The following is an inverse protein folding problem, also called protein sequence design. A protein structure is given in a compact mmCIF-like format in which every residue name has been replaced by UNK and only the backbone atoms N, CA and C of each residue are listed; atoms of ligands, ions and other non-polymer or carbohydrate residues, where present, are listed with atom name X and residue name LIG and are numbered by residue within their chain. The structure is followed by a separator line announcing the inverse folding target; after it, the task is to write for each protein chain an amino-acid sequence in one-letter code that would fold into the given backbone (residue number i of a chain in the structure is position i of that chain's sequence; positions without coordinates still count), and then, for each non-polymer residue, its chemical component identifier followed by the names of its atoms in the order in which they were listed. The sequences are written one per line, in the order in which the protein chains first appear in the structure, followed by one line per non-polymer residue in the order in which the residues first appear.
data_IF_813913271504
#
_entry.id   IF_813913271504
#
_cell.length_a   1.000
_cell.length_b   1.000
_cell.length_c   1.000
_cell.angle_alpha   90.00
_cell.angle_beta   90.00
_cell.angle_gamma   90.00
#
_symmetry.space_group_name_H-M   'P 1'
#
loop_
_entity.id
_entity.type
_entity.pdbx_description
1 polymer ?
#
# COMPACT_ATOMS: atom_id res chain seq x y z
N UNK A 1 9.37 -24.63 14.03
CA UNK A 1 10.72 -23.66 14.32
C UNK A 1 10.57 -22.51 12.56
N UNK A 2 10.07 -21.70 13.10
CA UNK A 2 9.84 -20.63 12.23
C UNK A 2 11.18 -19.63 12.22
N UNK A 3 11.34 -19.68 11.22
CA UNK A 3 13.04 -18.90 10.64
C UNK A 3 12.11 -17.77 10.20
N UNK A 4 12.35 -16.93 10.88
CA UNK A 4 12.14 -15.17 11.34
C UNK A 4 13.52 -14.80 10.48
N UNK A 5 14.13 -14.51 9.09
CA UNK A 5 15.66 -13.96 9.04
C UNK A 5 15.52 -13.05 9.52
N UNK A 6 16.55 -12.40 11.10
CA UNK A 6 16.57 -11.42 10.93
C UNK A 6 17.62 -10.59 9.90
N UNK A 7 17.05 -9.54 9.07
CA UNK A 7 16.89 -8.51 8.03
C UNK A 7 18.07 -7.64 8.99
N UNK A 8 19.43 -8.12 8.94
CA UNK A 8 20.30 -6.55 9.10
C UNK A 8 19.42 -5.58 8.66
N UNK A 9 19.31 -4.21 8.89
CA UNK A 9 18.90 -3.37 8.38
C UNK A 9 20.05 -2.92 7.02
N UNK A 10 19.41 -2.88 5.89
CA UNK A 10 20.37 -2.76 4.88
C UNK A 10 20.81 -1.40 5.16
N UNK A 11 21.65 -0.66 5.55
CA UNK A 11 21.68 1.01 5.95
C UNK A 11 21.98 1.44 4.76
N UNK A 12 20.72 1.76 4.12
CA UNK A 12 20.87 2.66 2.33
C UNK A 12 22.65 3.62 2.25
N UNK A 13 22.74 3.36 1.47
CA UNK A 13 23.50 4.38 0.83
C UNK A 13 23.30 6.16 0.05
N UNK A 14 24.19 6.62 0.68
CA UNK A 14 23.86 8.04 0.58
C UNK A 14 23.62 8.67 -0.41
N UNK A 15 22.42 9.09 -0.29
CA UNK A 15 21.33 10.11 -1.17
C UNK A 15 22.58 11.24 -2.15
N UNK A 16 23.01 10.87 -3.21
CA UNK A 16 23.86 12.45 -4.12
C UNK A 16 22.41 12.62 -5.01
N UNK A 17 22.61 14.35 -5.03
CA UNK A 17 21.68 14.66 -6.00
C UNK A 17 22.41 14.12 -7.56
N UNK A 18 21.24 14.51 -8.40
CA UNK A 18 21.94 14.31 -10.11
C UNK A 18 23.20 14.96 -10.24
N UNK A 19 24.16 14.29 -11.01
CA UNK A 19 25.54 15.21 -11.26
C UNK A 19 25.29 16.02 -12.36
N UNK A 20 24.74 16.21 -13.25
CA UNK A 20 24.03 17.69 -13.48
C UNK A 20 23.03 18.81 -13.49
N UNK A 21 22.70 18.50 -11.87
CA UNK A 21 21.33 19.13 -11.48
C UNK A 21 22.90 20.69 -10.44
N UNK A 22 22.14 21.54 -11.17
CA UNK A 22 22.86 22.63 -10.65
C UNK A 22 21.85 23.19 -9.22
N UNK A 23 21.14 23.15 -9.13
CA UNK A 23 20.11 23.84 -7.76
C UNK A 23 19.50 22.26 -7.90
N UNK A 24 20.42 21.38 -6.52
CA UNK A 24 19.50 20.16 -5.96
C UNK A 24 18.86 21.12 -4.74
N UNK A 25 17.45 20.20 -4.62
CA UNK A 25 16.26 20.76 -3.36
C UNK A 25 16.96 20.45 -2.04
N UNK A 26 16.95 20.82 -1.47
CA UNK A 26 16.79 20.82 0.71
C UNK A 26 15.99 19.56 0.41
N UNK A 27 14.80 18.80 0.11
CA UNK A 27 14.02 17.97 0.20
C UNK A 27 14.56 16.62 0.20
N UNK A 28 15.69 16.40 -0.66
CA UNK A 28 16.65 15.10 -0.56
C UNK A 28 17.17 14.97 0.25
N UNK A 29 17.19 15.87 1.57
CA UNK A 29 17.41 15.24 2.99
C UNK A 29 16.60 14.76 3.86
N UNK A 30 15.47 14.77 3.40
CA UNK A 30 14.31 14.50 4.22
C UNK A 30 13.58 12.90 3.55
N UNK A 31 14.58 12.21 2.68
CA UNK A 31 14.00 11.66 1.78
C UNK A 31 14.25 9.63 2.69
N UNK A 32 15.39 9.66 3.16
CA UNK A 32 15.80 8.46 4.21
C UNK A 32 15.26 8.86 5.22
N UNK A 33 14.03 9.57 6.01
CA UNK A 33 12.98 9.59 6.88
C UNK A 33 11.61 9.27 6.56
N UNK A 34 11.69 8.46 4.97
CA UNK A 34 10.41 8.72 4.49
C UNK A 34 10.40 6.92 4.80
N UNK A 35 11.90 6.45 4.31
CA UNK A 35 11.85 4.84 4.43
C UNK A 35 11.94 4.19 5.21
N UNK A 36 12.10 4.92 6.45
CA UNK A 36 12.47 4.18 8.13
C UNK A 36 11.54 5.09 8.83
N UNK A 37 10.58 5.95 8.16
CA UNK A 37 9.37 6.04 9.12
C UNK A 37 8.32 5.33 10.00
N UNK A 38 8.27 5.62 11.26
CA UNK A 38 7.29 4.90 11.92
C UNK A 38 6.03 4.75 11.12
N UNK A 39 5.58 5.24 10.23
CA UNK A 39 4.61 5.29 9.74
C UNK A 39 4.94 4.80 8.30
N UNK A 40 5.61 3.86 7.79
CA UNK A 40 5.86 2.62 6.91
C UNK A 40 4.80 1.65 6.76
N UNK A 41 3.90 1.92 5.66
CA UNK A 41 3.02 0.69 5.65
C UNK A 41 3.86 -0.64 5.27
N UNK A 42 3.98 -1.77 6.21
CA UNK A 42 4.83 -2.64 6.17
C UNK A 42 4.48 -3.72 5.64
N UNK A 43 3.26 -4.20 5.51
CA UNK A 43 2.56 -5.47 5.48
C UNK A 43 1.40 -4.89 4.48
N UNK A 44 0.61 -6.28 3.55
CA UNK A 44 -0.48 -6.05 3.51
C UNK A 44 -1.25 -5.86 4.72
N UNK A 45 -2.68 -5.29 4.54
CA UNK A 45 -3.80 -4.73 6.15
C UNK A 45 -5.36 -4.56 5.31
N UNK A 46 -6.32 -5.10 5.98
CA UNK A 46 -7.50 -5.46 5.37
C UNK A 46 -7.90 -4.86 6.65
N UNK A 47 -9.00 -4.57 6.21
CA UNK A 47 -10.04 -3.44 7.26
C UNK A 47 -11.14 -5.08 8.17
N UNK A 48 -10.88 -4.87 9.67
CA UNK A 48 -11.75 -5.74 10.21
C UNK A 48 -12.78 -6.20 9.78
N UNK A 49 -13.73 -5.54 9.60
CA UNK A 49 -15.12 -5.60 9.59
C UNK A 49 -15.38 -6.10 7.98
N UNK A 50 -14.38 -5.55 7.30
CA UNK A 50 -14.50 -6.35 5.62
C UNK A 50 -14.07 -7.42 5.72
N UNK A 51 -12.79 -8.03 6.27
CA UNK A 51 -12.41 -9.12 6.51
C UNK A 51 -13.52 -9.78 6.46
N UNK A 52 -14.67 -9.58 7.79
CA UNK A 52 -15.17 -10.49 8.00
C UNK A 52 -16.29 -10.44 6.90
N UNK A 53 -17.02 -9.55 6.22
CA UNK A 53 -18.18 -9.47 5.96
C UNK A 53 -18.31 -8.97 4.30
N UNK A 54 -17.11 -8.60 3.91
CA UNK A 54 -16.50 -8.49 2.58
C UNK A 54 -17.52 -7.42 1.90
N UNK A 55 -18.29 -7.24 1.11
CA UNK A 55 -18.97 -6.15 0.75
C UNK A 55 -20.51 -5.68 1.20
N UNK A 56 -21.05 -6.51 2.00
CA UNK A 56 -21.89 -6.39 3.42
C UNK A 56 -21.21 -5.94 4.86
N UNK A 57 -20.07 -5.34 4.13
CA UNK A 57 -19.60 -4.67 5.56
C UNK A 57 -19.82 -2.99 5.71
N UNK A 58 -20.21 -2.39 6.98
CA UNK A 58 -20.27 -1.37 7.41
C UNK A 58 -19.25 -0.63 7.18
N UNK A 59 -19.84 0.72 5.91
CA UNK A 59 -18.99 1.44 5.50
C UNK A 59 -18.80 2.97 6.34
N UNK A 60 -19.79 2.90 7.13
CA UNK A 60 -19.42 4.33 8.40
C UNK A 60 -18.61 3.41 9.07
N UNK A 61 -18.08 2.58 9.64
CA UNK A 61 -16.66 2.01 9.95
C UNK A 61 -15.40 2.33 9.38
N UNK A 62 -15.29 3.29 8.39
CA UNK A 62 -14.25 3.96 7.59
C UNK A 62 -13.57 4.78 8.27
N UNK A 63 -12.30 4.76 8.54
CA UNK A 63 -11.21 5.46 9.53
C UNK A 63 -11.17 5.01 11.24
N UNK A 64 -11.61 3.87 11.46
CA UNK A 64 -11.26 3.78 12.76
C UNK A 64 -10.51 2.71 13.06
N UNK A 65 -9.49 2.55 12.03
CA UNK A 65 -7.79 2.73 12.65
C UNK A 65 -7.71 1.27 12.72
N UNK A 66 -8.98 0.24 12.59
CA UNK A 66 -8.97 -1.52 13.00
C UNK A 66 -8.50 -2.46 11.75
N UNK A 67 -7.28 -2.47 11.49
CA UNK A 67 -6.92 -3.50 10.40
C UNK A 67 -6.03 -5.24 11.11
N UNK A 68 -6.94 -5.95 10.40
CA UNK A 68 -5.94 -7.49 9.86
C UNK A 68 -4.96 -7.42 9.41
N UNK A 69 -3.56 -7.68 9.62
CA UNK A 69 -2.52 -8.72 8.63
C UNK A 69 -3.06 -9.50 8.41
N UNK A 70 -2.65 -9.57 6.70
CA UNK A 70 -3.16 -10.45 5.97
C UNK A 70 -1.44 -10.79 5.22
N UNK A 71 -1.49 -12.18 4.68
CA UNK A 71 -0.55 -12.47 3.91
C UNK A 71 -0.74 -11.74 2.58
N UNK A 72 0.61 -11.93 1.58
CA UNK A 72 0.22 -11.36 -0.18
C UNK A 72 -0.59 -12.45 -0.79
N UNK A 73 -0.34 -13.73 -0.81
CA UNK A 73 -1.55 -13.91 -1.44
C UNK A 73 -2.67 -13.80 -1.34
N UNK A 74 -3.37 -14.38 0.38
CA UNK A 74 -4.35 -14.02 0.39
C UNK A 74 -4.94 -12.38 0.29
N UNK A 75 -3.87 -11.42 0.56
CA UNK A 75 -4.91 -9.86 -0.19
C UNK A 75 -4.73 -9.97 -1.71
N UNK A 76 -4.28 -10.68 -2.47
CA UNK A 76 -4.32 -10.58 -3.91
C UNK A 76 -5.76 -11.37 -4.27
N UNK A 77 -5.81 -12.48 -3.61
CA UNK A 77 -7.12 -13.28 -3.48
C UNK A 77 -8.39 -12.36 -3.43
N UNK A 78 -8.46 -11.80 -2.08
CA UNK A 78 -9.10 -10.94 -1.80
C UNK A 78 -9.43 -9.67 -3.04
N UNK A 79 -8.84 -9.10 -3.48
CA UNK A 79 -9.20 -8.01 -4.71
C UNK A 79 -9.44 -8.81 -5.89
N UNK A 80 -8.62 -9.85 -6.30
CA UNK A 80 -9.11 -10.75 -7.39
C UNK A 80 -11.02 -11.32 -7.45
N UNK A 81 -11.23 -11.01 -6.20
CA UNK A 81 -12.59 -12.26 -5.61
C UNK A 81 -13.53 -11.00 -5.93
N UNK A 82 -13.22 -9.42 -5.32
CA UNK A 82 -14.16 -8.61 -5.49
C UNK A 82 -14.09 -7.44 -7.36
N UNK A 83 -13.29 -8.01 -7.81
CA UNK A 83 -13.04 -7.45 -9.13
C UNK A 83 -13.88 -8.50 -10.15
N UNK A 84 -13.94 -10.00 -9.52
CA UNK A 84 -14.49 -10.93 -10.30
C UNK A 84 -15.79 -10.65 -9.70
N UNK A 85 -16.52 -10.11 -8.56
CA UNK A 85 -17.46 -10.18 -8.59
C UNK A 85 -18.20 -8.78 -8.91
N UNK A 86 -17.55 -7.55 -9.05
CA UNK A 86 -18.55 -6.36 -9.61
C UNK A 86 -18.60 -6.95 -11.25
N UNK A 87 -17.32 -7.25 -11.84
CA UNK A 87 -17.25 -7.69 -13.17
C UNK A 87 -18.80 -8.55 -13.70
N UNK A 88 -19.16 -10.03 -12.69
CA UNK A 88 -19.79 -10.45 -12.59
C UNK A 88 -21.25 -9.87 -12.93
N UNK A 89 -21.35 -8.48 -11.60
CA UNK A 89 -22.93 -8.19 -11.30
C UNK A 89 -23.20 -6.80 -11.96
N UNK A 90 -21.86 -6.44 -12.08
CA UNK A 90 -22.69 -4.66 -12.58
C UNK A 90 -21.47 -4.08 -14.02
N UNK A 91 -20.74 -5.41 -14.61
CA UNK A 91 -19.99 -5.22 -15.86
C UNK A 91 -18.58 -4.61 -15.52
N UNK A 92 -18.53 -4.30 -16.59
CA UNK A 92 -16.55 -3.35 -17.38
C UNK A 92 -16.83 -1.89 -16.81
N UNK A 93 -17.68 -1.29 -16.65
CA UNK A 93 -17.85 0.09 -16.93
C UNK A 93 -18.20 0.63 -14.82
N UNK A 94 -18.02 -0.41 -13.96
CA UNK A 94 -17.95 0.03 -12.70
C UNK A 94 -16.46 0.22 -12.11
N UNK A 95 -14.58 -0.29 -12.65
CA UNK A 95 -14.30 -0.03 -12.31
C UNK A 95 -13.74 1.82 -12.61
N UNK A 96 -12.97 1.98 -11.37
CA UNK A 96 -12.12 3.64 -11.42
C UNK A 96 -10.52 3.31 -11.10
N UNK A 97 -9.96 3.30 -11.81
CA UNK A 97 -8.53 3.42 -11.35
C UNK A 97 -8.39 4.62 -11.63
N UNK A 98 -7.55 5.29 -10.71
CA UNK A 98 -7.54 6.90 -10.21
C UNK A 98 -5.37 6.49 -9.94
N UNK A 99 -5.16 6.38 -11.00
CA UNK A 99 -3.83 6.44 -10.89
C UNK A 99 -3.45 8.29 -11.50
N UNK A 100 -2.79 9.17 -10.72
CA UNK A 100 -2.10 10.10 -11.47
C UNK A 100 -0.78 9.92 -12.28
N UNK A 101 -1.83 9.67 -13.42
CA UNK A 101 -0.69 9.61 -14.72
C UNK A 101 -0.86 11.70 -15.15
N UNK A 102 0.38 12.30 -15.22
CA UNK A 102 0.27 13.74 -15.12
C UNK A 102 -0.40 14.42 -16.05
N UNK A 103 -0.71 15.27 -15.46
CA UNK A 103 -1.32 16.51 -16.77
C UNK A 103 -0.42 16.90 -17.70
N UNK A 104 -1.04 16.47 -18.91
CA UNK A 104 -0.33 17.25 -20.04
C UNK A 104 -0.73 18.82 -20.22
#
# INVERSE_FOLDING_TARGET
MHFVPESKPISWVEIKPFEFDQYPTKILDGVPGIIYSPSRVRYPMVRVDWYKNRHKSDTSQRGDNRFVRVSWDEALDLVYEELERIQKDYGPGRYTQQTLVGAR
#
